data_IF_255916707132
#
_entry.id   IF_255916707132
#
_cell.length_a   1.000
_cell.length_b   1.000
_cell.length_c   1.000
_cell.angle_alpha   90.00
_cell.angle_beta   90.00
_cell.angle_gamma   90.00
#
_symmetry.space_group_name_H-M   'P 1'
#
loop_
_entity.id
_entity.type
_entity.pdbx_description
1 polymer ?
#
# COMPACT_ATOMS: atom_id res chain seq x y z
N UNK A 1 -7.27 -26.07 -6.25
CA UNK A 1 -7.35 -24.74 -5.56
C UNK A 1 -5.93 -23.91 -6.14
N UNK A 2 -6.29 -23.14 -6.77
CA UNK A 2 -4.68 -22.08 -7.28
C UNK A 2 -3.70 -21.91 -6.24
N UNK A 3 -2.66 -21.74 -6.41
CA UNK A 3 -1.58 -21.73 -5.41
C UNK A 3 -1.69 -20.49 -4.41
N UNK A 4 -2.03 -20.42 -3.23
CA UNK A 4 -1.68 -19.22 -2.42
C UNK A 4 -0.26 -18.09 -3.15
N UNK A 5 -0.19 -16.85 -3.36
CA UNK A 5 0.95 -16.15 -4.03
C UNK A 5 1.26 -15.33 -2.80
N UNK A 6 2.94 -14.93 -2.62
CA UNK A 6 3.48 -13.78 -1.87
C UNK A 6 3.38 -12.64 -2.77
N UNK A 7 3.35 -11.75 -1.92
CA UNK A 7 3.17 -10.34 -2.05
C UNK A 7 4.52 -9.70 -3.07
N UNK A 8 5.65 -10.72 -2.57
CA UNK A 8 6.90 -10.40 -2.98
C UNK A 8 7.33 -11.38 -4.54
N UNK A 9 6.09 -12.44 -4.53
CA UNK A 9 6.79 -13.06 -5.97
C UNK A 9 6.27 -11.85 -7.15
N UNK A 10 6.81 -12.08 -8.28
CA UNK A 10 6.61 -11.34 -9.51
C UNK A 10 4.95 -11.17 -9.76
N UNK A 11 4.85 -12.10 -9.70
CA UNK A 11 2.69 -12.05 -10.04
C UNK A 11 2.30 -11.15 -8.73
N UNK A 12 2.50 -11.00 -7.51
CA UNK A 12 2.23 -10.32 -6.37
C UNK A 12 2.63 -8.97 -6.49
N UNK A 13 4.15 -8.65 -7.17
CA UNK A 13 4.41 -7.47 -7.35
C UNK A 13 3.30 -6.31 -8.60
N UNK A 14 3.10 -7.94 -9.36
CA UNK A 14 2.32 -6.92 -11.20
C UNK A 14 0.85 -7.09 -10.63
N UNK A 15 0.16 -7.52 -9.58
CA UNK A 15 -0.83 -6.90 -8.65
C UNK A 15 -1.34 -5.95 -7.82
N UNK A 16 -0.07 -5.72 -7.10
CA UNK A 16 0.72 -4.65 -5.96
C UNK A 16 0.39 -3.16 -7.19
N UNK A 17 0.94 -3.13 -8.40
CA UNK A 17 1.39 -2.48 -9.96
C UNK A 17 0.10 -1.98 -9.98
N UNK A 18 -1.09 -3.56 -10.58
CA UNK A 18 -2.72 -2.80 -10.97
C UNK A 18 -3.25 -2.54 -9.95
N UNK A 19 -2.92 -2.87 -9.04
CA UNK A 19 -4.08 -1.77 -7.89
C UNK A 19 -3.79 -0.44 -7.90
N UNK A 20 -2.39 -0.20 -7.49
CA UNK A 20 -2.01 1.20 -7.19
C UNK A 20 -2.20 2.21 -8.78
N UNK A 21 -2.10 1.66 -10.10
CA UNK A 21 -2.58 2.00 -11.03
C UNK A 21 -3.89 1.96 -11.36
N UNK A 22 -4.90 1.33 -10.83
CA UNK A 22 -6.42 1.33 -11.38
C UNK A 22 -7.05 2.94 -10.00
N UNK A 23 -6.50 2.25 -8.68
CA UNK A 23 -7.24 3.54 -7.73
C UNK A 23 -6.37 4.81 -7.74
N UNK A 24 -5.28 4.68 -8.32
CA UNK A 24 -4.18 5.87 -8.31
C UNK A 24 -3.88 6.98 -9.44
N UNK A 25 -4.67 7.10 -10.34
CA UNK A 25 -4.66 7.45 -11.83
C UNK A 25 -3.65 8.44 -11.74
N UNK A 26 -3.41 9.25 -10.63
CA UNK A 26 -2.80 10.24 -10.56
C UNK A 26 -1.43 9.93 -10.62
N UNK A 27 -0.93 8.85 -10.04
CA UNK A 27 0.39 8.11 -10.04
C UNK A 27 0.74 8.09 -11.76
N UNK A 28 1.08 8.30 -12.46
CA UNK A 28 1.23 8.00 -14.06
C UNK A 28 2.46 7.08 -14.52
N UNK A 29 3.33 7.18 -13.17
CA UNK A 29 4.99 6.21 -12.94
C UNK A 29 4.62 5.14 -12.28
N UNK A 30 3.41 5.00 -11.00
CA UNK A 30 3.58 4.10 -10.33
C UNK A 30 4.07 4.05 -9.55
N UNK A 31 4.80 2.97 -8.72
CA UNK A 31 5.28 3.45 -7.20
C UNK A 31 6.13 3.80 -7.65
N UNK A 32 6.87 4.73 -6.24
CA UNK A 32 8.69 4.90 -6.57
C UNK A 32 9.46 3.40 -6.61
N UNK A 33 11.11 3.06 -6.51
CA UNK A 33 11.65 2.01 -6.35
C UNK A 33 11.68 1.78 -5.01
N UNK A 34 11.98 2.46 -3.84
CA UNK A 34 11.93 2.12 -3.00
C UNK A 34 10.42 1.72 -2.11
N UNK A 35 9.57 2.27 -2.89
CA UNK A 35 8.38 2.14 -2.46
C UNK A 35 7.87 0.66 -2.80
N UNK A 36 8.06 0.18 -3.61
CA UNK A 36 8.16 -1.06 -4.70
C UNK A 36 8.76 -2.00 -4.17
N UNK A 37 9.42 -1.77 -3.21
CA UNK A 37 10.86 -2.96 -2.27
C UNK A 37 10.51 -2.91 -1.03
N UNK A 38 9.77 -1.81 -0.09
CA UNK A 38 9.33 -1.67 1.10
C UNK A 38 7.52 -2.09 1.09
N UNK A 39 6.35 -1.67 0.86
CA UNK A 39 5.32 -2.09 0.18
C UNK A 39 5.19 -3.52 0.77
N UNK A 40 5.57 -4.28 -0.21
CA UNK A 40 5.59 -5.37 0.06
C UNK A 40 5.85 -6.54 0.76
N UNK A 41 6.58 -5.91 1.90
CA UNK A 41 7.26 -6.11 3.11
C UNK A 41 6.21 -6.19 3.60
N UNK A 42 5.48 -4.91 4.25
CA UNK A 42 4.64 -4.86 4.66
C UNK A 42 3.14 -5.45 4.32
N UNK A 43 2.79 -5.70 3.21
CA UNK A 43 1.97 -6.50 2.74
C UNK A 43 2.03 -7.80 3.71
N UNK A 44 3.72 -8.42 3.61
CA UNK A 44 3.79 -9.74 4.35
C UNK A 44 3.85 -9.62 5.57
N UNK A 45 2.97 -8.49 6.13
CA UNK A 45 2.66 -8.76 7.71
C UNK A 45 4.77 -8.21 8.45
N UNK A 46 5.22 -8.05 7.90
CA UNK A 46 6.94 -7.55 7.87
C UNK A 46 6.78 -6.59 8.47
N UNK A 47 7.70 -6.30 9.69
CA UNK A 47 8.17 -5.23 9.93
C UNK A 47 9.29 -4.03 9.08
N UNK A 48 9.20 -2.70 9.12
CA UNK A 48 9.91 -2.01 7.74
C UNK A 48 10.42 -0.75 8.16
N UNK A 49 11.88 -0.55 8.54
CA UNK A 49 12.51 0.86 9.21
C UNK A 49 12.96 1.16 7.60
N UNK A 50 12.36 2.27 7.00
CA UNK A 50 12.36 2.81 6.33
C UNK A 50 13.24 4.31 5.86
N UNK A 51 14.35 4.64 5.90
CA UNK A 51 15.27 5.75 5.48
C UNK A 51 15.22 6.66 3.88
N UNK A 52 14.44 7.48 4.23
CA UNK A 52 14.46 8.09 2.60
C UNK A 52 14.69 9.70 2.62
N UNK A 53 15.28 10.21 1.40
CA UNK A 53 15.11 11.52 1.09
C UNK A 53 13.62 12.46 1.28
N UNK A 54 13.61 13.57 2.10
CA UNK A 54 12.29 14.34 2.16
C UNK A 54 11.73 14.71 0.98
N UNK A 55 10.07 14.45 0.93
CA UNK A 55 9.59 14.64 -0.40
C UNK A 55 9.63 13.40 -1.01
N UNK A 56 10.04 12.57 -0.70
CA UNK A 56 10.43 11.24 -1.75
C UNK A 56 8.93 10.14 -1.50
N UNK A 57 7.47 10.65 -1.15
CA UNK A 57 6.84 10.13 -0.89
C UNK A 57 6.90 8.56 0.05
N UNK A 58 7.41 9.13 1.14
CA UNK A 58 6.84 7.89 2.52
C UNK A 58 5.77 7.85 2.93
N UNK A 59 5.03 8.32 2.90
CA UNK A 59 3.18 8.34 3.17
C UNK A 59 2.93 7.24 2.48
N UNK A 60 3.44 7.04 1.05
CA UNK A 60 2.65 5.29 0.42
C UNK A 60 2.87 4.46 1.46
N UNK A 61 4.12 4.30 2.05
CA UNK A 61 4.54 3.30 3.44
C UNK A 61 2.88 2.90 3.94
N UNK A 62 2.27 3.75 4.70
CA UNK A 62 1.28 3.26 5.52
C UNK A 62 -0.02 3.37 4.64
N UNK A 63 -0.44 4.13 3.56
CA UNK A 63 -1.61 4.83 2.79
C UNK A 63 -1.83 3.67 1.92
N UNK A 64 -1.08 2.84 0.94
CA UNK A 64 -1.41 2.35 -0.11
C UNK A 64 -1.45 0.66 0.53
N UNK A 65 -0.93 -0.15 1.39
CA UNK A 65 -1.44 -1.38 1.98
C UNK A 65 -2.65 -1.43 2.54
N UNK A 66 -3.07 -0.74 2.99
CA UNK A 66 -4.58 -0.20 3.29
C UNK A 66 -5.76 0.06 1.98
N UNK A 67 -4.99 0.73 1.17
CA UNK A 67 -5.62 0.45 -0.26
C UNK A 67 -6.06 -0.97 -0.89
N UNK A 68 -4.66 -1.38 -0.59
CA UNK A 68 -4.67 -3.22 -1.34
C UNK A 68 -5.76 -4.11 -0.41
N UNK A 69 -5.64 -3.69 0.84
CA UNK A 69 -6.26 -4.52 1.19
C UNK A 69 -7.81 -4.54 1.03
N UNK A 70 -8.53 -2.98 0.87
CA UNK A 70 -9.81 -2.47 0.08
C UNK A 70 -9.75 -3.21 -1.10
N UNK A 71 -8.87 -2.90 -1.98
CA UNK A 71 -9.13 -3.56 -3.25
C UNK A 71 -9.21 -4.87 -3.48
N UNK A 72 -8.09 -5.42 -2.61
CA UNK A 72 -8.42 -6.96 -2.96
C UNK A 72 -9.64 -7.73 -2.10
N UNK A 73 -10.04 -7.21 -0.86
CA UNK A 73 -11.27 -7.74 -0.74
C UNK A 73 -12.43 -7.51 -1.15
N UNK A 74 -12.97 -6.41 -1.96
CA UNK A 74 -13.44 -5.70 -2.34
C UNK A 74 -13.93 -6.44 -3.87
N UNK A 75 -12.42 -6.87 -4.48
CA UNK A 75 -12.80 -7.17 -6.08
C UNK A 75 -11.91 -8.54 -6.23
N UNK A 76 -12.15 -9.20 -5.22
CA UNK A 76 -11.58 -10.65 -4.92
C UNK A 76 -11.33 -11.77 -5.76
N UNK A 77 -12.49 -11.45 -7.01
CA UNK A 77 -12.58 -12.39 -7.59
C UNK A 77 -11.77 -11.78 -9.09
N UNK A 78 -10.94 -11.28 -9.12
CA UNK A 78 -10.03 -10.24 -10.30
C UNK A 78 -8.67 -10.02 -9.99
N UNK A 79 -8.58 -10.68 -8.49
CA UNK A 79 -6.95 -11.01 -8.33
C UNK A 79 -6.15 -12.43 -7.31
N UNK A 80 -5.78 -12.55 -7.64
CA UNK A 80 -5.05 -14.29 -7.17
C UNK A 80 -4.86 -14.18 -5.76
N UNK A 81 -4.87 -15.69 -5.00
CA UNK A 81 -5.46 -15.70 -3.75
C UNK A 81 -3.57 -15.63 -3.16
N UNK A 82 -3.66 -14.54 -2.04
CA UNK A 82 -2.29 -14.57 -1.45
C UNK A 82 -2.23 -15.39 -0.04
N UNK A 83 -1.10 -15.72 -0.12
CA UNK A 83 -0.35 -16.50 1.42
C UNK A 83 -0.89 -15.88 2.71
N UNK A 84 -1.45 -14.97 2.57
CA UNK A 84 -1.89 -13.46 4.31
C UNK A 84 -2.87 -13.21 3.72
N UNK A 85 -3.39 -12.99 4.93
CA UNK A 85 -4.96 -13.06 5.18
C UNK A 85 -5.38 -11.21 4.54
N UNK A 86 -6.03 -11.64 4.27
CA UNK A 86 -6.34 -9.37 3.84
C UNK A 86 -7.56 -9.27 4.61
N UNK A 87 -7.20 -8.40 4.97
CA UNK A 87 -8.10 -7.57 5.90
C UNK A 87 -9.59 -6.79 5.39
N UNK A 88 -10.61 -7.30 5.52
CA UNK A 88 -11.95 -6.29 5.11
C UNK A 88 -11.63 -4.98 5.88
N UNK A 89 -11.55 -4.58 6.82
CA UNK A 89 -11.28 -3.07 7.37
C UNK A 89 -10.14 -2.90 7.97
N UNK A 90 -9.15 -2.34 6.90
CA UNK A 90 -8.08 -2.18 7.23
C UNK A 90 -8.04 -1.08 7.96
N UNK A 91 -7.07 -1.04 9.16
CA UNK A 91 -6.81 0.07 10.22
C UNK A 91 -5.79 0.69 10.09
N UNK A 92 -4.93 1.30 10.31
CA UNK A 92 -4.02 2.59 9.92
C UNK A 92 -3.96 3.36 11.30
N UNK A 93 -2.78 3.38 12.14
CA UNK A 93 -2.36 4.15 12.69
C UNK A 93 -1.06 5.07 12.89
N UNK A 94 -1.04 6.28 12.38
CA UNK A 94 0.03 7.10 11.91
C UNK A 94 0.11 8.21 13.29
N UNK A 95 1.34 7.77 14.06
CA UNK A 95 1.76 9.24 15.23
C UNK A 95 3.13 9.72 14.38
N UNK A 96 2.92 11.22 14.46
CA UNK A 96 3.45 12.05 14.12
C UNK A 96 3.92 12.92 15.28
N UNK A 97 5.21 13.68 14.92
CA UNK A 97 6.05 14.64 16.19
C UNK A 97 5.50 15.58 16.60
N UNK A 98 4.33 16.38 15.50
CA UNK A 98 3.25 17.83 15.47
C UNK A 98 2.56 17.66 14.99
N UNK A 99 1.65 18.42 15.53
CA UNK A 99 -0.02 18.39 15.02
C UNK A 99 0.02 19.30 13.91
N UNK A 100 1.47 20.08 13.31
CA UNK A 100 1.32 20.45 11.57
C UNK A 100 1.30 19.45 10.60
N UNK A 101 2.59 18.36 11.21
CA UNK A 101 2.74 16.81 10.28
C UNK A 101 1.63 16.23 10.42
N UNK A 102 0.95 15.92 11.11
CA UNK A 102 -0.40 15.10 11.39
C UNK A 102 -1.41 15.52 10.27
N UNK A 103 -1.49 16.95 10.45
CA UNK A 103 -2.58 18.09 10.00
C UNK A 103 -2.42 18.07 8.75
N UNK A 104 -0.84 17.97 7.70
CA UNK A 104 -0.71 17.56 6.49
C UNK A 104 -1.30 16.67 6.09
N UNK A 105 -0.81 15.47 6.78
CA UNK A 105 -1.29 13.96 6.20
C UNK A 105 -2.90 13.70 6.39
N UNK A 106 -3.51 14.24 7.22
CA UNK A 106 -4.71 14.53 6.83
C UNK A 106 -5.55 15.42 5.98
N UNK A 107 -4.81 16.66 5.87
CA UNK A 107 -5.42 17.30 4.84
C UNK A 107 -5.27 16.72 3.31
N UNK A 108 -3.77 16.34 3.40
CA UNK A 108 -3.35 16.14 1.96
C UNK A 108 -3.74 14.65 0.83
N UNK A 109 -5.53 14.68 1.36
CA UNK A 109 -6.27 13.89 0.59
C UNK A 109 -5.59 12.28 0.38
N UNK A 110 -4.42 11.92 0.59
CA UNK A 110 -4.08 10.67 1.10
C UNK A 110 -4.73 9.74 1.89
N UNK A 111 -5.99 9.75 2.66
CA UNK A 111 -6.63 9.34 3.78
C UNK A 111 -8.06 9.56 3.21
N UNK A 112 -8.56 10.75 2.37
CA UNK A 112 -9.71 10.88 2.28
C UNK A 112 -10.85 10.82 0.74
N UNK A 113 -9.51 10.75 -0.34
CA UNK A 113 -10.37 10.51 -1.88
C UNK A 113 -9.63 9.71 -2.24
N UNK A 114 -9.82 8.33 -1.92
CA UNK A 114 -9.89 6.89 -3.12
C UNK A 114 -11.63 7.25 -3.44
#
# INVERSE_FOLDING_TARGET
MPPLISFLSNEGLQTLKTITRTNIPQWTEGLRPFQLQSIPLILENQDVFAITATGDGKSALFAVPILVHQELFKNSELYPQFNVSIRQDPIGIVVTPTKGLANNIVCSKLVLNF
#
